data_IF_415370239448
#
_entry.id   IF_415370239448
#
_cell.length_a   1.000
_cell.length_b   1.000
_cell.length_c   1.000
_cell.angle_alpha   90.00
_cell.angle_beta   90.00
_cell.angle_gamma   90.00
#
_symmetry.space_group_name_H-M   'P 1'
#
loop_
_entity.id
_entity.type
_entity.pdbx_description
1 polymer ?
#
# COMPACT_ATOMS: atom_id res chain seq x y z
N UNK A 1 -27.61 2.56 -18.09
CA UNK A 1 -27.05 1.91 -16.30
C UNK A 1 -25.99 0.61 -17.14
N UNK A 2 -24.28 0.93 -17.36
CA UNK A 2 -23.75 0.17 -17.84
C UNK A 2 -24.12 -1.19 -16.80
N UNK A 3 -24.18 -2.72 -17.03
CA UNK A 3 -24.38 -3.87 -16.65
C UNK A 3 -23.14 -3.77 -15.06
N UNK A 4 -24.48 -4.39 -14.39
CA UNK A 4 -24.26 -4.70 -12.85
C UNK A 4 -23.33 -5.70 -12.52
N UNK A 5 -22.29 -5.90 -13.43
CA UNK A 5 -21.46 -7.06 -12.85
C UNK A 5 -20.37 -6.28 -11.96
N UNK A 6 -21.19 -6.83 -10.49
CA UNK A 6 -20.14 -6.54 -9.65
C UNK A 6 -19.04 -7.69 -9.65
N UNK A 7 -17.96 -7.31 -10.41
CA UNK A 7 -16.78 -8.81 -10.28
C UNK A 7 -16.33 -8.67 -8.98
N UNK A 8 -16.90 -9.86 -8.49
CA UNK A 8 -16.40 -10.45 -6.86
C UNK A 8 -15.00 -11.30 -7.44
N UNK A 9 -14.59 -10.55 -6.38
CA UNK A 9 -12.45 -11.20 -6.64
C UNK A 9 -12.85 -12.73 -6.52
N UNK A 10 -12.35 -13.76 -7.32
CA UNK A 10 -12.78 -15.11 -6.42
C UNK A 10 -11.68 -15.14 -5.36
N UNK A 11 -12.25 -16.32 -4.02
CA UNK A 11 -11.25 -16.42 -3.29
C UNK A 11 -9.48 -16.72 -3.73
N UNK A 12 -9.32 -16.96 -4.34
CA UNK A 12 -7.83 -17.35 -5.06
C UNK A 12 -7.22 -15.62 -5.57
N UNK A 13 -8.07 -14.84 -6.06
CA UNK A 13 -7.36 -13.83 -6.49
C UNK A 13 -7.47 -12.57 -4.90
N UNK A 14 -8.45 -12.64 -3.83
CA UNK A 14 -7.90 -12.27 -2.84
C UNK A 14 -6.98 -12.95 -2.13
N UNK A 15 -6.68 -13.82 -1.57
CA UNK A 15 -5.88 -14.88 -1.03
C UNK A 15 -4.23 -14.16 -1.97
N UNK A 16 -4.25 -14.22 -3.23
CA UNK A 16 -3.48 -13.74 -3.91
C UNK A 16 -2.87 -12.23 -3.43
N UNK A 17 -3.62 -11.47 -3.48
CA UNK A 17 -3.66 -10.00 -3.29
C UNK A 17 -3.54 -9.80 -1.31
N UNK A 18 -3.97 -10.39 -0.54
CA UNK A 18 -3.33 -11.06 0.79
C UNK A 18 -1.75 -11.14 0.97
N UNK A 19 -1.69 -11.91 -0.06
CA UNK A 19 -0.09 -12.65 -0.04
C UNK A 19 1.20 -11.05 -0.83
N UNK A 20 0.01 -10.98 -1.31
CA UNK A 20 1.67 -9.55 -1.63
C UNK A 20 1.26 -8.17 -1.12
N UNK A 21 0.24 -7.61 -0.36
CA UNK A 21 0.37 -7.48 0.97
C UNK A 21 1.02 -7.13 2.29
N UNK A 22 1.12 -8.81 2.18
CA UNK A 22 2.15 -9.21 3.15
C UNK A 22 3.71 -9.36 2.67
N UNK A 23 3.97 -9.76 1.86
CA UNK A 23 5.06 -9.53 1.38
C UNK A 23 5.41 -7.82 1.26
N UNK A 24 4.63 -6.86 0.29
CA UNK A 24 5.55 -5.61 0.56
C UNK A 24 5.61 -5.45 1.83
N UNK A 25 4.56 -5.51 2.96
CA UNK A 25 4.76 -5.12 4.44
C UNK A 25 5.60 -5.76 5.44
N UNK A 26 5.91 -7.21 5.28
CA UNK A 26 6.67 -8.11 5.74
C UNK A 26 8.29 -8.31 5.34
N UNK A 27 7.99 -8.52 3.74
CA UNK A 27 9.53 -8.75 3.34
C UNK A 27 10.25 -7.45 2.88
N UNK A 28 9.22 -6.67 1.91
CA UNK A 28 9.95 -5.50 1.33
C UNK A 28 10.24 -4.72 2.51
N UNK A 29 9.01 -4.40 3.04
CA UNK A 29 9.28 -2.96 3.95
C UNK A 29 9.27 -3.96 5.53
N UNK A 30 10.65 -4.51 6.09
CA UNK A 30 10.44 -4.99 7.15
C UNK A 30 10.01 -4.41 8.83
N UNK A 31 9.46 -4.45 9.79
CA UNK A 31 8.74 -3.72 10.98
C UNK A 31 10.62 -3.94 11.67
N UNK A 32 11.23 -2.97 12.11
CA UNK A 32 12.26 -3.05 12.65
C UNK A 32 11.56 -3.07 14.76
N UNK A 33 11.96 -4.44 15.05
CA UNK A 33 11.26 -4.39 16.27
C UNK A 33 11.68 -4.14 17.61
N UNK A 34 12.90 -3.14 17.27
CA UNK A 34 13.23 -2.46 18.75
C UNK A 34 12.74 -0.92 18.74
N UNK A 35 12.72 -0.54 17.33
CA UNK A 35 11.89 1.01 17.46
C UNK A 35 11.12 1.15 16.60
N UNK A 36 10.17 -0.48 16.41
CA UNK A 36 8.82 -0.15 16.05
C UNK A 36 8.50 0.38 14.27
N UNK A 37 9.77 1.11 13.85
CA UNK A 37 9.84 1.42 12.35
C UNK A 37 10.03 0.67 11.42
N UNK A 38 9.10 0.85 10.27
CA UNK A 38 9.55 0.13 8.77
C UNK A 38 10.72 0.82 8.78
N UNK A 39 12.06 -0.57 8.15
CA UNK A 39 12.33 -0.67 7.67
C UNK A 39 12.83 -0.69 5.93
N UNK A 40 13.58 -0.19 5.07
CA UNK A 40 13.03 -0.83 3.61
C UNK A 40 14.15 -1.92 3.35
N UNK A 41 13.53 -3.26 2.76
CA UNK A 41 14.70 -4.30 2.50
C UNK A 41 15.26 -4.03 0.97
N UNK A 42 16.48 -3.05 0.73
CA UNK A 42 16.72 -2.81 -0.58
C UNK A 42 17.14 -3.57 -1.51
N UNK A 43 17.82 -4.97 -1.12
CA UNK A 43 17.84 -6.28 -1.47
C UNK A 43 16.98 -6.66 -2.16
N UNK A 44 15.79 -7.41 -1.55
CA UNK A 44 14.73 -7.86 -1.60
C UNK A 44 13.90 -7.03 -2.82
N UNK A 45 13.98 -6.02 -2.36
CA UNK A 45 12.95 -4.49 -3.04
C UNK A 45 13.52 -4.80 -4.61
N UNK A 46 15.35 -5.24 -4.78
CA UNK A 46 15.81 -5.24 -5.96
C UNK A 46 15.86 -6.33 -7.06
N UNK A 47 15.69 -7.45 -6.39
CA UNK A 47 15.13 -8.77 -6.68
C UNK A 47 13.46 -8.87 -7.00
N UNK A 48 12.81 -8.22 -6.65
CA UNK A 48 11.18 -7.93 -6.53
C UNK A 48 10.91 -7.86 -7.95
N UNK A 49 9.73 -7.64 -8.60
CA UNK A 49 9.50 -7.95 -10.30
C UNK A 49 8.80 -6.71 -10.23
N UNK A 50 8.05 -6.03 -9.46
CA UNK A 50 7.82 -5.02 -9.60
C UNK A 50 9.04 -3.39 -10.62
N UNK A 51 8.15 -2.68 -11.23
CA UNK A 51 8.81 -1.98 -11.79
C UNK A 51 9.24 -0.63 -11.15
N UNK A 52 10.12 0.57 -11.73
CA UNK A 52 10.89 1.22 -11.04
C UNK A 52 9.52 2.51 -10.25
N UNK A 53 8.44 2.47 -10.97
CA UNK A 53 7.50 3.57 -10.39
C UNK A 53 6.87 2.72 -9.13
N UNK A 54 6.34 1.26 -9.31
CA UNK A 54 5.84 0.66 -7.74
C UNK A 54 7.15 0.36 -6.56
N UNK A 55 8.60 0.67 -7.54
CA UNK A 55 10.06 0.60 -6.58
C UNK A 55 9.62 1.31 -5.56
N UNK A 56 9.57 2.99 -6.40
CA UNK A 56 9.74 4.10 -6.03
C UNK A 56 8.13 4.21 -4.46
N UNK A 57 7.71 3.80 -5.15
CA UNK A 57 6.17 3.77 -4.30
C UNK A 57 6.69 2.87 -3.21
N UNK A 58 6.79 1.67 -3.44
CA UNK A 58 7.13 0.74 -1.88
C UNK A 58 8.36 1.72 -1.02
N UNK A 59 9.12 2.65 -1.10
CA UNK A 59 9.85 3.08 -0.87
C UNK A 59 9.24 4.57 -0.50
N UNK A 60 8.28 4.94 -0.92
CA UNK A 60 7.28 6.24 0.00
C UNK A 60 6.54 5.56 0.94
N UNK A 61 6.32 4.39 0.63
CA UNK A 61 5.51 3.74 1.99
C UNK A 61 5.92 3.59 3.28
N UNK A 62 7.71 3.50 2.96
CA UNK A 62 8.37 3.45 4.54
C UNK A 62 7.92 4.87 5.01
N UNK A 63 7.85 5.76 4.91
CA UNK A 63 7.92 7.18 5.38
C UNK A 63 6.41 7.06 5.57
N UNK A 64 5.41 7.14 4.84
CA UNK A 64 4.47 6.86 5.58
C UNK A 64 3.94 5.85 6.19
N UNK A 65 4.06 4.92 6.43
CA UNK A 65 4.07 3.80 7.67
C UNK A 65 5.22 4.33 8.78
N UNK A 66 6.08 5.07 8.97
CA UNK A 66 6.52 5.70 9.95
C UNK A 66 5.98 6.52 10.33
N UNK A 67 4.79 7.74 9.94
CA UNK A 67 4.45 8.58 9.89
C UNK A 67 5.71 9.91 9.82
N UNK A 68 6.44 9.94 9.04
CA UNK A 68 7.34 10.50 8.34
C UNK A 68 6.92 11.25 7.04
N UNK A 69 7.55 12.58 7.18
CA UNK A 69 7.40 13.51 6.11
C UNK A 69 9.13 12.84 4.92
N UNK A 70 8.07 12.53 3.76
CA UNK A 70 8.18 11.96 2.31
C UNK A 70 9.31 13.21 1.99
N UNK A 71 11.11 12.38 1.31
CA UNK A 71 11.74 13.33 1.16
C UNK A 71 11.61 14.19 0.03
N UNK A 72 11.22 15.96 -0.43
CA UNK A 72 10.95 16.23 -1.32
C UNK A 72 11.81 16.53 -2.68
N UNK A 73 12.85 15.97 -2.79
CA UNK A 73 13.57 15.14 -3.78
C UNK A 73 12.84 13.40 -4.62
N UNK A 74 11.97 13.15 -3.44
CA UNK A 74 11.85 11.85 -3.88
C UNK A 74 10.56 11.55 -4.78
N UNK A 75 9.18 12.73 -4.12
CA UNK A 75 8.43 13.07 -4.68
C UNK A 75 8.01 14.92 -4.08
N UNK A 76 7.49 15.69 -5.04
CA UNK A 76 7.02 16.82 -5.07
C UNK A 76 6.34 16.67 -3.33
N UNK A 77 6.57 17.21 -2.26
CA UNK A 77 6.17 16.82 -1.24
C UNK A 77 4.58 17.26 -0.82
N UNK A 78 4.13 16.76 -0.05
CA UNK A 78 2.42 16.89 0.03
C UNK A 78 1.56 16.50 -0.96
N UNK A 79 2.57 15.78 -2.25
CA UNK A 79 1.51 14.93 -3.20
C UNK A 79 0.78 13.96 -2.62
N UNK A 80 1.53 13.23 -1.63
CA UNK A 80 1.59 11.53 -1.37
C UNK A 80 0.29 11.31 -0.54
N UNK A 81 0.06 11.92 0.20
CA UNK A 81 -1.47 11.98 1.15
C UNK A 81 -2.42 12.69 0.54
N UNK A 82 -2.17 13.76 -0.37
CA UNK A 82 -3.21 14.15 -0.99
C UNK A 82 -3.58 13.36 -2.20
N UNK A 83 -2.60 12.60 -2.76
CA UNK A 83 -2.91 11.53 -3.55
C UNK A 83 -3.38 10.57 -3.62
N UNK A 84 -3.09 10.12 -2.49
CA UNK A 84 -3.78 8.95 -1.65
C UNK A 84 -5.57 9.55 -1.56
N UNK A 85 -5.63 10.26 -1.09
CA UNK A 85 -6.92 11.24 -1.24
C UNK A 85 -7.59 11.48 -2.33
N UNK A 86 -6.83 11.90 -3.24
CA UNK A 86 -7.65 12.55 -4.31
C UNK A 86 -7.91 11.09 -5.45
N UNK A 87 -6.66 10.46 -5.32
CA UNK A 87 -6.58 9.34 -6.41
C UNK A 87 -7.83 7.70 -5.96
N UNK A 88 -7.91 8.10 -4.44
CA UNK A 88 -8.37 6.87 -3.90
C UNK A 88 -10.00 7.47 -3.17
N UNK A 89 -9.61 8.77 -3.69
CA UNK A 89 -11.17 9.47 -2.99
C UNK A 89 -11.58 8.95 -1.60
N UNK A 90 -10.57 8.82 -0.87
CA UNK A 90 -10.97 8.36 -0.04
C UNK A 90 -10.23 9.43 1.38
N UNK A 91 -11.36 9.41 2.87
CA UNK A 91 -10.62 10.39 3.45
C UNK A 91 -9.59 9.65 4.77
N UNK A 92 -8.95 11.19 5.05
CA UNK A 92 -7.68 10.64 6.28
C UNK A 92 -8.21 9.62 7.08
N UNK A 93 -9.60 9.85 7.87
CA UNK A 93 -9.64 8.65 8.36
C UNK A 93 -9.59 7.25 8.07
N UNK A 94 -10.21 7.22 6.69
CA UNK A 94 -10.10 5.75 6.13
C UNK A 94 -8.81 5.19 5.49
N UNK A 95 -7.83 5.83 5.29
CA UNK A 95 -6.66 5.94 5.21
C UNK A 95 -5.89 4.92 6.45
N UNK A 96 -6.22 6.02 7.72
CA UNK A 96 -5.32 5.71 9.24
C UNK A 96 -6.18 4.62 9.46
N UNK A 97 -7.30 4.07 9.22
CA UNK A 97 -7.62 2.48 9.25
C UNK A 97 -6.66 1.55 8.67
N UNK A 98 -6.95 1.56 7.15
CA UNK A 98 -6.08 1.20 6.34
C UNK A 98 -4.63 0.67 7.35
N UNK A 99 -3.87 1.96 7.26
CA UNK A 99 -2.52 2.01 7.64
C UNK A 99 -2.56 0.80 9.33
N UNK A 100 -3.56 0.84 10.45
CA UNK A 100 -3.64 0.68 11.63
C UNK A 100 -4.06 -1.27 11.05
N UNK A 101 -4.46 -1.38 10.12
CA UNK A 101 -4.41 -2.91 9.84
C UNK A 101 -2.97 -3.33 9.40
N UNK A 102 -2.48 -2.60 8.26
CA UNK A 102 -1.29 -3.01 7.90
C UNK A 102 0.04 -3.26 9.08
N UNK A 103 -0.20 -2.29 10.22
CA UNK A 103 0.39 -1.77 11.39
C UNK A 103 0.52 -2.91 11.97
N UNK A 104 -0.61 -3.79 12.16
CA UNK A 104 -1.12 -4.81 13.21
C UNK A 104 -0.82 -6.75 11.84
N UNK A 105 -0.55 -5.87 11.14
CA UNK A 105 0.08 -6.71 9.79
C UNK A 105 -1.42 -7.86 9.44
N UNK A 106 -2.59 -7.39 10.23
CA UNK A 106 -4.27 -7.61 9.51
C UNK A 106 -4.32 -7.73 8.23
N UNK A 107 -3.55 -8.07 7.13
CA UNK A 107 -3.33 -7.85 6.18
C UNK A 107 -4.79 -8.78 5.41
N UNK A 108 -5.75 -9.08 5.73
CA UNK A 108 -7.42 -9.29 5.59
C UNK A 108 -8.02 -8.37 5.77
N UNK A 109 -7.82 -7.49 6.81
CA UNK A 109 -8.55 -6.67 7.33
C UNK A 109 -8.08 -5.17 6.70
N UNK A 110 -6.64 -5.08 6.02
CA UNK A 110 -6.98 -3.99 4.83
C UNK A 110 -7.29 -4.30 3.29
N UNK A 111 -7.05 -5.85 3.06
CA UNK A 111 -7.89 -5.50 2.21
C UNK A 111 -9.29 -5.62 1.79
N UNK A 112 -9.77 -5.95 3.32
CA UNK A 112 -11.00 -5.99 2.80
C UNK A 112 -11.36 -4.33 3.05
N UNK A 113 -11.11 -3.35 3.89
CA UNK A 113 -11.02 -2.00 3.80
C UNK A 113 -10.79 -1.41 2.18
N UNK A 114 -9.69 -1.86 1.47
CA UNK A 114 -9.48 -1.66 0.01
C UNK A 114 -10.51 -1.79 -1.27
N UNK A 115 -11.23 -3.18 -0.41
CA UNK A 115 -12.22 -3.81 -1.47
C UNK A 115 -13.41 -2.73 -1.51
N UNK A 116 -13.80 -1.84 -0.34
CA UNK A 116 -15.02 -0.99 -0.12
C UNK A 116 -14.65 0.02 -0.99
N UNK A 117 -13.63 0.46 -1.47
CA UNK A 117 -13.10 1.87 -2.23
C UNK A 117 -13.09 1.26 -3.82
N UNK A 118 -13.98 0.21 -4.46
CA UNK A 118 -13.83 -0.01 -5.47
C UNK A 118 -12.41 -0.25 -6.51
N UNK A 119 -11.48 -0.35 -5.56
CA UNK A 119 -9.94 0.06 -6.22
C UNK A 119 -9.48 -1.40 -6.70
N UNK A 120 -9.20 -1.15 -8.59
CA UNK A 120 -8.10 -2.16 -9.19
C UNK A 120 -7.40 -3.55 -8.33
N UNK A 121 -7.16 -4.35 -7.55
CA UNK A 121 -6.88 -5.40 -7.59
C UNK A 121 -5.06 -5.36 -6.86
N UNK A 122 -4.23 -4.42 -7.59
CA UNK A 122 -3.02 -4.64 -6.83
C UNK A 122 -2.53 -3.89 -5.89
N UNK A 123 -2.19 -4.55 -4.65
CA UNK A 123 -1.80 -3.58 -3.55
C UNK A 123 -0.69 -2.87 -4.06
N UNK A 124 0.14 -3.18 -4.93
CA UNK A 124 1.36 -2.05 -5.38
C UNK A 124 0.87 -0.59 -6.61
N UNK A 125 -0.66 -0.55 -6.82
CA UNK A 125 -1.34 0.38 -7.36
C UNK A 125 -1.49 1.50 -6.21
N UNK A 126 -1.89 0.93 -5.11
CA UNK A 126 -1.73 1.41 -3.89
C UNK A 126 -1.07 2.85 -3.70
N UNK A 127 0.67 2.76 -4.43
CA UNK A 127 1.42 3.03 -4.22
C UNK A 127 1.55 4.17 -5.61
N UNK A 128 1.22 3.20 -6.40
CA UNK A 128 1.48 3.81 -8.12
C UNK A 128 1.15 5.22 -8.33
N UNK A 129 1.05 6.69 -7.96
CA UNK A 129 0.78 7.66 -8.00
C UNK A 129 1.78 8.51 -7.68
N UNK A 130 2.45 9.03 -9.24
CA UNK A 130 3.31 9.83 -9.19
C UNK A 130 2.80 11.02 -9.99
#
# INVERSE_FOLDING_TARGET
IQDGKQNKATPEELEAQVKELEYIFSVLMVKDEETGKYVLNKEELAKSSYNNEDKAAIIAGVYVMNDEEIPSNMYSSNVWERCWQDALGISKSYFNQIKSYLKKEDYWGALGMLSLLGLPYKPALLFAFA
#
